data_IF_102919323448
#
_entry.id   IF_102919323448
#
_cell.length_a   1.000
_cell.length_b   1.000
_cell.length_c   1.000
_cell.angle_alpha   90.00
_cell.angle_beta   90.00
_cell.angle_gamma   90.00
#
_symmetry.space_group_name_H-M   'P 1'
#
loop_
_entity.id
_entity.type
_entity.pdbx_description
1 polymer ?
#
# COMPACT_ATOMS: atom_id res chain seq x y z
N UNK A 1 21.27 -14.91 65.79
CA UNK A 1 21.56 -14.45 64.54
C UNK A 1 20.28 -14.71 63.59
N UNK A 2 19.55 -14.03 63.01
CA UNK A 2 18.71 -14.39 62.23
C UNK A 2 18.80 -13.74 60.98
N UNK A 3 19.59 -14.61 59.67
CA UNK A 3 20.06 -14.12 58.52
C UNK A 3 18.62 -13.85 57.70
N UNK A 4 18.34 -12.56 57.75
CA UNK A 4 17.26 -12.11 56.09
C UNK A 4 17.64 -12.17 54.93
N UNK A 5 17.46 -13.23 54.29
CA UNK A 5 17.65 -13.77 52.93
C UNK A 5 16.67 -12.89 51.82
N UNK A 6 17.07 -11.49 51.74
CA UNK A 6 16.11 -10.78 50.28
C UNK A 6 16.15 -11.50 49.43
N UNK A 7 14.93 -11.64 48.95
CA UNK A 7 14.86 -12.52 47.37
C UNK A 7 14.17 -11.27 46.91
N UNK A 8 15.03 -10.99 45.96
CA UNK A 8 14.87 -9.27 44.64
C UNK A 8 14.60 -10.44 43.75
N UNK A 9 12.79 -9.99 43.43
CA UNK A 9 11.96 -10.33 42.20
C UNK A 9 12.43 -9.51 41.39
N UNK A 10 12.90 -10.20 40.40
CA UNK A 10 12.84 -9.18 39.06
C UNK A 10 12.19 -9.21 38.29
N UNK A 11 11.48 -8.14 38.29
CA UNK A 11 9.97 -7.82 37.41
C UNK A 11 10.50 -7.88 36.04
N UNK A 12 10.26 -8.68 35.02
CA UNK A 12 11.01 -8.69 33.88
C UNK A 12 9.28 -8.11 32.81
N UNK A 13 9.60 -7.13 32.58
CA UNK A 13 8.51 -6.04 31.83
C UNK A 13 8.52 -6.50 30.82
N UNK A 14 8.23 -7.38 30.46
CA UNK A 14 8.19 -7.94 28.54
C UNK A 14 7.17 -6.98 27.95
N UNK A 15 7.96 -6.08 27.45
CA UNK A 15 7.55 -5.15 26.57
C UNK A 15 7.13 -6.04 25.32
N UNK A 16 5.69 -5.57 24.85
CA UNK A 16 5.21 -6.35 24.07
C UNK A 16 5.26 -5.06 23.10
N UNK A 17 5.71 -5.41 22.08
CA UNK A 17 5.76 -4.00 20.86
C UNK A 17 4.73 -4.08 20.34
N UNK A 18 4.42 -3.25 19.85
CA UNK A 18 2.78 -2.91 19.40
C UNK A 18 3.11 -3.13 17.81
N UNK A 19 2.59 -3.96 17.40
CA UNK A 19 2.36 -3.90 16.09
C UNK A 19 2.25 -2.86 15.08
N UNK A 20 3.53 -2.61 14.35
CA UNK A 20 3.05 -1.40 14.18
C UNK A 20 2.57 -1.60 12.49
N UNK A 21 1.56 -0.41 11.81
CA UNK A 21 0.96 -0.75 11.09
C UNK A 21 1.67 0.86 10.17
N UNK A 22 1.60 0.53 8.73
CA UNK A 22 2.41 1.28 7.57
C UNK A 22 1.26 1.09 6.29
N UNK A 23 1.03 2.50 5.78
CA UNK A 23 0.14 2.38 4.71
C UNK A 23 1.37 3.46 3.49
N UNK A 24 1.71 2.26 2.59
CA UNK A 24 2.50 2.35 1.37
C UNK A 24 1.68 2.61 0.23
N UNK A 25 1.64 3.89 -0.78
CA UNK A 25 1.23 3.95 -2.12
C UNK A 25 1.57 4.52 -2.63
N UNK A 26 1.25 4.19 -4.26
CA UNK A 26 1.62 4.86 -5.29
C UNK A 26 0.35 5.75 -5.66
N UNK A 27 0.10 7.14 -5.93
CA UNK A 27 -0.97 8.02 -6.71
C UNK A 27 -0.61 8.50 -7.71
N UNK A 28 -1.60 9.49 -8.51
CA UNK A 28 -1.20 10.05 -9.73
C UNK A 28 -2.28 10.97 -9.57
N UNK A 29 -1.68 11.90 -9.62
CA UNK A 29 -2.26 13.35 -9.61
C UNK A 29 -2.39 13.70 -11.40
N UNK A 30 -3.48 14.72 -11.73
CA UNK A 30 -3.46 15.28 -13.23
C UNK A 30 -4.26 14.66 -13.84
N UNK A 31 -4.59 14.42 -14.97
CA UNK A 31 -5.43 13.69 -16.12
C UNK A 31 -5.44 12.15 -15.51
N UNK A 32 -6.39 11.72 -15.34
CA UNK A 32 -6.99 10.44 -15.19
C UNK A 32 -8.48 10.59 -16.26
N UNK A 33 -8.50 8.59 -16.40
CA UNK A 33 -9.40 8.09 -16.84
C UNK A 33 -10.56 8.09 -16.17
N UNK A 34 -11.80 8.31 -16.50
CA UNK A 34 -13.21 7.56 -15.83
C UNK A 34 -14.11 7.37 -17.03
N UNK A 35 -14.91 6.87 -16.01
CA UNK A 35 -16.24 6.63 -16.90
C UNK A 35 -16.80 7.84 -18.19
N UNK A 36 -16.35 9.05 -17.61
CA UNK A 36 -16.90 10.31 -18.70
C UNK A 36 -15.95 11.01 -19.10
N UNK A 37 -14.92 10.48 -19.35
CA UNK A 37 -14.04 10.83 -20.13
C UNK A 37 -12.54 11.28 -19.08
N UNK A 38 -11.66 11.91 -19.89
CA UNK A 38 -10.24 12.85 -19.17
C UNK A 38 -10.70 13.84 -17.88
N UNK A 39 -10.34 13.34 -17.00
CA UNK A 39 -10.59 14.25 -15.67
C UNK A 39 -9.08 14.67 -14.97
N UNK A 40 -9.20 15.98 -15.40
CA UNK A 40 -7.94 16.68 -14.25
C UNK A 40 -8.09 16.19 -12.56
N UNK A 41 -7.34 15.45 -11.82
CA UNK A 41 -7.83 15.03 -10.33
C UNK A 41 -6.19 16.33 -9.52
N UNK A 42 -6.83 17.06 -8.56
CA UNK A 42 -5.90 17.65 -7.89
C UNK A 42 -5.69 16.91 -6.80
N UNK A 43 -5.64 15.65 -5.60
CA UNK A 43 -5.59 14.65 -5.64
C UNK A 43 -5.72 13.32 -6.30
N UNK A 44 -4.95 12.15 -6.49
CA UNK A 44 -4.85 11.00 -7.25
C UNK A 44 -5.79 9.94 -6.32
N UNK A 45 -7.06 8.99 -7.20
CA UNK A 45 -7.98 8.59 -6.15
C UNK A 45 -7.15 7.45 -5.17
N UNK A 46 -6.14 6.75 -5.47
CA UNK A 46 -5.57 5.86 -4.49
C UNK A 46 -4.94 6.30 -2.82
N UNK A 47 -4.65 7.82 -3.41
CA UNK A 47 -4.18 8.64 -2.29
C UNK A 47 -5.36 9.22 -1.69
N UNK A 48 -6.61 9.07 -1.78
CA UNK A 48 -7.72 9.45 -1.05
C UNK A 48 -8.04 7.87 -0.11
N UNK A 49 -7.39 7.38 -0.95
CA UNK A 49 -8.06 5.79 0.02
C UNK A 49 -7.34 5.80 0.91
N UNK A 50 -5.68 5.67 0.78
CA UNK A 50 -4.42 5.37 1.60
C UNK A 50 -4.96 7.09 2.77
N UNK A 51 -4.85 8.17 2.44
CA UNK A 51 -5.20 8.96 3.64
C UNK A 51 -6.33 8.57 4.59
N UNK A 52 -7.10 8.08 3.74
CA UNK A 52 -8.70 7.37 4.68
C UNK A 52 -8.19 6.38 5.77
N UNK A 53 -7.48 5.28 4.97
CA UNK A 53 -7.15 4.18 6.09
C UNK A 53 -6.55 4.47 6.78
N UNK A 54 -5.25 5.80 6.59
CA UNK A 54 -4.14 5.97 7.59
C UNK A 54 -4.98 6.93 8.68
N UNK A 55 -5.71 7.85 8.36
CA UNK A 55 -6.66 8.47 9.38
C UNK A 55 -7.40 7.35 10.15
N UNK A 56 -8.21 6.20 10.07
CA UNK A 56 -8.87 5.48 10.53
C UNK A 56 -8.23 4.56 11.49
N UNK A 57 -6.71 4.16 11.27
CA UNK A 57 -5.86 2.93 11.53
C UNK A 57 -4.80 3.87 12.78
N UNK A 58 -4.98 5.21 12.46
CA UNK A 58 -3.19 5.85 12.79
C UNK A 58 -1.86 5.54 12.44
N UNK A 59 -1.89 4.54 11.77
CA UNK A 59 -0.64 4.11 10.73
C UNK A 59 -0.04 5.12 9.66
N UNK A 60 1.64 4.72 10.18
CA UNK A 60 2.54 5.29 9.65
C UNK A 60 1.82 5.85 7.65
N UNK A 61 2.25 6.61 7.15
CA UNK A 61 1.99 6.96 5.86
C UNK A 61 3.31 7.08 4.60
N UNK A 62 3.60 6.49 3.73
CA UNK A 62 4.72 6.77 2.59
C UNK A 62 3.85 6.62 1.04
N UNK A 63 4.20 7.64 0.68
CA UNK A 63 3.60 7.71 -0.81
C UNK A 63 5.20 6.66 -1.51
N UNK A 64 5.38 6.19 -2.70
CA UNK A 64 5.74 5.76 -3.50
C UNK A 64 6.14 7.19 -4.34
N UNK A 65 6.82 7.67 -4.61
CA UNK A 65 7.43 8.29 -6.09
C UNK A 65 8.50 8.10 -6.85
N UNK A 66 8.39 8.36 -7.92
CA UNK A 66 9.29 7.96 -9.07
C UNK A 66 10.21 8.47 -9.42
N UNK A 67 11.80 8.45 -9.38
CA UNK A 67 12.61 9.74 -10.18
C UNK A 67 12.30 10.16 -11.06
N UNK A 68 12.16 10.24 -12.23
CA UNK A 68 11.31 10.14 -13.49
C UNK A 68 9.95 10.49 -13.13
N UNK A 69 9.08 11.37 -13.07
CA UNK A 69 7.84 11.78 -13.16
C UNK A 69 6.91 10.95 -14.68
N UNK A 70 6.27 10.54 -14.66
CA UNK A 70 4.96 10.17 -15.85
C UNK A 70 4.76 11.43 -16.01
N UNK A 71 4.28 11.35 -17.24
CA UNK A 71 3.94 12.63 -18.15
C UNK A 71 2.51 12.72 -17.03
N UNK A 72 2.11 14.41 -17.42
CA UNK A 72 0.82 14.91 -16.99
C UNK A 72 -0.19 14.44 -18.42
N UNK A 73 -0.21 14.61 -19.36
CA UNK A 73 -0.47 13.97 -20.40
C UNK A 73 -1.41 12.35 -20.36
N UNK A 74 -2.56 12.18 -20.33
CA UNK A 74 -2.86 10.82 -20.07
C UNK A 74 -2.30 9.89 -20.74
N UNK A 75 -2.49 9.62 -22.29
CA UNK A 75 -2.23 8.82 -23.05
C UNK A 75 -0.91 8.64 -22.99
N UNK A 76 0.09 9.58 -23.05
CA UNK A 76 1.59 9.45 -22.68
C UNK A 76 1.75 8.91 -21.33
N UNK A 77 1.31 9.29 -20.42
CA UNK A 77 1.31 8.09 -19.42
C UNK A 77 1.48 7.11 -19.51
N UNK A 78 -0.19 6.19 -20.02
CA UNK A 78 -0.13 5.23 -20.43
C UNK A 78 0.84 4.11 -21.23
N UNK A 79 1.14 5.17 -22.37
CA UNK A 79 1.94 4.72 -23.18
C UNK A 79 3.63 4.47 -22.63
N UNK A 80 3.82 5.45 -21.47
CA UNK A 80 5.06 4.79 -20.42
C UNK A 80 4.81 3.86 -19.41
N UNK A 81 4.01 3.95 -18.86
CA UNK A 81 3.42 2.50 -17.67
C UNK A 81 3.57 1.23 -18.85
N UNK A 82 2.97 1.45 -20.26
CA UNK A 82 3.20 -0.12 -20.83
C UNK A 82 4.67 -0.70 -21.21
N UNK A 83 5.33 0.65 -21.62
CA UNK A 83 6.34 0.37 -22.06
C UNK A 83 7.32 0.00 -20.54
N UNK A 84 6.91 0.25 -19.77
CA UNK A 84 7.68 -0.27 -18.10
C UNK A 84 7.07 -1.70 -18.09
N UNK A 85 5.94 -1.99 -17.99
CA UNK A 85 5.68 -3.31 -18.14
C UNK A 85 6.26 -4.59 -19.18
N UNK A 86 6.29 -3.96 -20.46
CA UNK A 86 6.64 -4.85 -21.19
C UNK A 86 8.30 -5.12 -21.22
N UNK A 87 9.08 -4.13 -20.72
CA UNK A 87 10.09 -3.86 -20.02
C UNK A 87 10.73 -4.75 -19.04
N UNK A 88 9.79 -5.12 -18.12
CA UNK A 88 9.64 -5.47 -16.64
C UNK A 88 10.48 -4.31 -15.73
N UNK A 89 10.53 -3.34 -16.35
CA UNK A 89 11.38 -1.72 -15.91
C UNK A 89 11.02 -1.85 -13.80
N UNK A 90 12.62 -1.36 -13.67
CA UNK A 90 12.28 -1.00 -12.27
C UNK A 90 12.85 0.71 -11.75
N UNK A 91 11.63 1.63 -12.51
CA UNK A 91 11.53 2.94 -12.43
C UNK A 91 12.05 3.14 -10.52
N UNK A 92 13.22 3.84 -10.66
CA UNK A 92 13.76 4.77 -9.17
C UNK A 92 12.99 4.91 -8.75
N UNK A 93 13.05 5.02 -7.57
CA UNK A 93 12.12 6.00 -6.48
C UNK A 93 13.15 7.24 -5.36
N UNK A 94 12.31 8.04 -5.41
CA UNK A 94 13.27 9.54 -4.76
C UNK A 94 13.49 9.11 -3.54
N UNK A 95 12.95 8.17 -2.64
CA UNK A 95 13.01 7.73 -0.87
C UNK A 95 12.46 6.37 -1.28
N UNK A 96 12.85 5.76 -0.06
CA UNK A 96 12.73 4.52 0.88
C UNK A 96 12.23 4.41 2.25
N UNK A 97 11.93 3.43 2.29
CA UNK A 97 11.23 3.37 4.09
C UNK A 97 11.75 2.22 4.53
N UNK A 98 12.35 1.96 5.39
CA UNK A 98 12.14 0.75 6.41
C UNK A 98 11.24 0.28 6.84
N UNK A 99 10.82 -0.80 6.43
CA UNK A 99 9.67 -1.51 6.46
C UNK A 99 9.94 -2.56 7.54
N UNK A 100 11.14 -2.95 8.29
CA UNK A 100 11.32 -3.91 9.20
C UNK A 100 10.41 -3.89 10.40
N UNK A 101 10.23 -2.85 11.15
CA UNK A 101 9.52 -2.22 12.10
C UNK A 101 8.10 -2.78 12.23
N UNK A 102 7.59 -2.56 10.72
CA UNK A 102 6.19 -2.68 10.63
C UNK A 102 4.97 -4.39 10.29
N UNK A 103 4.40 -4.87 10.80
CA UNK A 103 4.13 -6.12 10.78
C UNK A 103 3.09 -6.17 10.10
N UNK A 104 2.58 -5.11 9.29
CA UNK A 104 0.53 -4.77 9.02
C UNK A 104 1.13 -3.75 7.76
N UNK A 105 1.51 -4.09 6.54
CA UNK A 105 1.44 -2.77 5.25
C UNK A 105 0.34 -3.17 4.75
N UNK A 106 -0.54 -1.95 4.63
CA UNK A 106 -1.74 -1.47 3.63
C UNK A 106 -0.57 -0.77 2.27
N UNK A 107 -1.22 -1.68 1.73
CA UNK A 107 -0.27 -1.51 0.08
C UNK A 107 -1.32 -1.08 -1.13
N UNK A 108 -1.38 0.23 -1.41
CA UNK A 108 -2.43 0.70 -2.56
C UNK A 108 -1.59 1.30 -3.74
N UNK A 109 -2.28 1.09 -4.80
CA UNK A 109 -1.85 0.77 -6.32
C UNK A 109 -3.04 1.43 -7.20
N UNK A 110 -3.00 2.27 -8.04
CA UNK A 110 -4.06 2.82 -9.17
C UNK A 110 -3.54 0.91 -10.14
N UNK A 111 -4.66 0.72 -10.69
CA UNK A 111 -4.55 -0.89 -11.92
C UNK A 111 -4.04 -0.40 -12.95
N UNK A 112 -2.86 -0.09 -13.35
CA UNK A 112 -2.25 0.47 -14.80
C UNK A 112 -1.67 -1.32 -15.18
N UNK A 113 -2.17 -1.38 -16.82
CA UNK A 113 -2.44 -2.34 -17.28
C UNK A 113 -2.43 -3.68 -17.52
N UNK A 114 -4.16 -3.83 -16.06
CA UNK A 114 -4.05 -5.11 -15.53
C UNK A 114 -3.24 -5.70 -14.35
N UNK A 115 -2.11 -4.92 -13.81
CA UNK A 115 -1.32 -4.93 -12.51
C UNK A 115 -1.01 -3.56 -11.79
N UNK A 116 -0.69 -3.75 -11.17
CA UNK A 116 0.26 -2.26 -10.38
C UNK A 116 1.55 -1.50 -11.19
N UNK A 117 1.73 -0.36 -11.00
CA UNK A 117 2.95 0.47 -11.68
C UNK A 117 4.05 -0.23 -11.42
N UNK A 118 5.25 -0.34 -12.20
CA UNK A 118 6.16 -0.51 -12.03
C UNK A 118 7.31 -0.36 -11.05
N UNK A 119 6.99 1.02 -10.54
CA UNK A 119 7.54 1.54 -9.34
C UNK A 119 7.10 0.87 -8.16
N UNK A 120 5.73 0.27 -8.25
CA UNK A 120 5.80 -0.55 -6.74
C UNK A 120 6.33 -1.81 -6.58
N UNK A 121 6.64 -2.48 -8.36
CA UNK A 121 7.83 -3.64 -8.04
C UNK A 121 8.92 -3.25 -7.55
N UNK A 122 9.92 -2.10 -8.19
CA UNK A 122 11.19 -1.79 -7.41
C UNK A 122 11.15 -1.70 -5.80
N UNK A 123 9.96 -1.29 -5.31
CA UNK A 123 9.54 -1.38 -3.75
C UNK A 123 9.19 -2.40 -3.36
N UNK A 124 8.65 -3.64 -3.44
CA UNK A 124 8.14 -4.72 -3.12
C UNK A 124 9.65 -5.89 -3.66
N UNK A 125 10.82 -5.71 -4.19
CA UNK A 125 11.97 -6.17 -4.64
C UNK A 125 13.12 -5.60 -3.80
N UNK A 126 12.33 -4.65 -3.19
CA UNK A 126 13.98 -3.63 -2.42
C UNK A 126 13.94 -4.39 -0.73
N UNK A 127 12.73 -5.08 -0.71
CA UNK A 127 12.33 -5.36 0.81
C UNK A 127 12.15 -6.97 1.31
N UNK A 128 12.39 -7.97 2.65
CA UNK A 128 12.25 -8.67 2.97
C UNK A 128 10.51 -8.60 3.66
N UNK A 129 9.56 -9.44 2.64
CA UNK A 129 8.21 -9.51 3.40
C UNK A 129 8.15 -10.69 4.65
N UNK A 130 8.86 -11.34 4.99
CA UNK A 130 9.12 -12.53 5.66
C UNK A 130 8.20 -12.12 7.25
N UNK A 131 7.31 -12.92 7.42
CA UNK A 131 6.17 -12.77 8.57
C UNK A 131 5.57 -11.42 8.51
N UNK A 132 5.48 -10.62 7.21
CA UNK A 132 4.73 -9.50 7.43
C UNK A 132 2.49 -9.87 6.52
N UNK A 133 2.01 -9.36 7.60
CA UNK A 133 0.79 -9.25 7.05
C UNK A 133 0.61 -8.04 5.47
N UNK A 134 0.24 -8.29 4.65
CA UNK A 134 0.02 -7.41 3.26
C UNK A 134 -1.48 -6.90 2.73
N UNK A 135 -2.44 -5.94 3.49
CA UNK A 135 -3.17 -6.02 2.81
C UNK A 135 -3.05 -4.67 1.56
N UNK A 136 -3.84 -5.29 0.51
CA UNK A 136 -3.55 -4.50 -0.87
C UNK A 136 -4.59 -3.78 -0.52
N UNK A 137 -4.98 -2.60 -1.75
CA UNK A 137 -6.12 -1.72 -1.93
C UNK A 137 -5.60 -1.12 -3.67
N UNK A 138 -6.80 -1.15 -4.10
CA UNK A 138 -6.50 -0.75 -5.93
C UNK A 138 -7.89 0.16 -5.68
N UNK A 139 -7.50 1.31 -6.70
CA UNK A 139 -8.08 2.21 -7.61
C UNK A 139 -7.93 1.91 -9.13
N UNK A 140 -9.78 1.71 -9.91
CA UNK A 140 -9.56 1.15 -11.07
C UNK A 140 -10.89 1.67 -11.57
N UNK A 141 -10.44 2.02 -13.25
CA UNK A 141 -12.34 2.34 -13.41
C UNK A 141 -13.27 0.84 -14.42
N UNK A 142 -12.64 -0.20 -13.89
CA UNK A 142 -13.65 -1.74 -14.57
C UNK A 142 -12.74 -3.05 -14.10
N UNK A 143 -11.02 -2.56 -14.28
CA UNK A 143 -10.72 -3.46 -14.21
C UNK A 143 -9.91 -4.97 -12.41
N UNK A 144 -10.64 -4.02 -11.90
CA UNK A 144 -10.63 -4.34 -10.15
C UNK A 144 -9.15 -4.95 -9.97
N UNK A 145 -8.54 -5.47 -9.10
CA UNK A 145 -6.79 -6.06 -9.14
C UNK A 145 -6.17 -6.42 -10.64
N UNK A 146 -6.74 -7.09 -11.42
CA UNK A 146 -6.31 -7.55 -12.92
C UNK A 146 -5.45 -8.66 -12.51
N UNK A 147 -4.25 -8.76 -12.74
CA UNK A 147 -3.18 -9.25 -12.17
C UNK A 147 -2.53 -9.01 -11.09
N UNK A 148 -2.68 -7.99 -10.62
CA UNK A 148 -1.71 -7.31 -9.19
C UNK A 148 -1.69 -8.03 -8.29
N UNK A 149 -2.87 -8.95 -7.38
CA UNK A 149 -2.79 -9.58 -6.42
C UNK A 149 -2.03 -10.79 -6.75
N UNK A 150 -1.70 -11.78 -7.72
CA UNK A 150 -0.97 -12.41 -8.26
C UNK A 150 0.38 -12.39 -8.40
N UNK A 151 0.72 -11.34 -9.06
CA UNK A 151 1.75 -10.50 -9.12
C UNK A 151 2.40 -10.20 -7.50
N UNK A 152 1.98 -9.63 -6.45
CA UNK A 152 2.28 -9.12 -5.59
C UNK A 152 2.59 -10.49 -4.61
N UNK A 153 1.69 -11.32 -4.46
CA UNK A 153 2.34 -12.95 -4.12
C UNK A 153 3.39 -13.24 -4.26
N UNK A 154 3.63 -13.50 -5.92
CA UNK A 154 4.66 -13.75 -6.37
C UNK A 154 6.14 -13.02 -6.00
N UNK A 155 5.64 -11.24 -5.87
CA UNK A 155 6.67 -10.66 -5.23
C UNK A 155 7.12 -10.61 -3.88
N UNK A 156 6.16 -9.85 -3.06
CA UNK A 156 6.36 -10.10 -1.72
C UNK A 156 6.35 -11.29 -0.80
N UNK A 157 7.49 -12.46 -1.31
CA UNK A 157 7.62 -13.74 -1.00
C UNK A 157 7.65 -13.70 1.06
N UNK A 158 7.15 -14.72 1.18
CA UNK A 158 7.05 -14.85 2.83
C UNK A 158 6.05 -13.91 3.31
N UNK A 159 5.13 -13.07 2.98
CA UNK A 159 4.28 -12.07 3.27
C UNK A 159 2.93 -13.45 3.16
N UNK A 160 1.86 -12.71 4.03
CA UNK A 160 0.12 -13.15 4.39
C UNK A 160 -0.36 -11.92 3.97
N UNK A 161 -0.58 -12.34 2.21
CA UNK A 161 -1.39 -11.07 1.24
C UNK A 161 -3.23 -11.82 1.53
N UNK A 162 -3.85 -10.15 2.23
CA UNK A 162 -4.92 -10.68 2.07
C UNK A 162 -5.76 -10.33 0.87
N UNK A 163 -6.89 -10.31 1.01
CA UNK A 163 -7.86 -10.60 0.28
C UNK A 163 -7.93 -8.95 -0.48
N UNK A 164 -7.90 -7.68 -0.01
CA UNK A 164 -7.78 -6.35 0.01
C UNK A 164 -8.75 -6.26 -0.26
N UNK A 165 -9.33 -4.21 -0.49
CA UNK A 165 -9.68 -3.03 -1.43
C UNK A 165 -9.85 -3.36 -2.80
N UNK A 166 -10.82 -3.10 -3.85
CA UNK A 166 -10.68 -2.84 -4.89
C UNK A 166 -11.96 -1.78 -4.93
N UNK A 167 -11.62 -0.15 -5.40
CA UNK A 167 -12.38 0.69 -5.60
C UNK A 167 -12.32 0.92 -6.98
N UNK A 168 -13.70 1.68 -7.44
CA UNK A 168 -13.91 2.48 -8.83
C UNK A 168 -13.16 4.18 -8.62
N UNK A 169 -12.56 4.30 -9.35
CA UNK A 169 -11.88 5.61 -9.42
C UNK A 169 -12.79 6.70 -9.28
N UNK A 170 -14.17 6.49 -9.66
CA UNK A 170 -15.53 7.71 -10.26
C UNK A 170 -15.80 7.82 -8.46
N UNK A 171 -15.90 6.62 -7.94
CA UNK A 171 -16.58 6.13 -6.61
C UNK A 171 -15.70 6.58 -5.56
N UNK A 172 -14.28 6.90 -5.49
CA UNK A 172 -13.75 6.60 -3.98
C UNK A 172 -14.31 7.35 -3.04
N UNK A 173 -14.44 8.79 -3.77
CA UNK A 173 -14.98 9.93 -2.88
C UNK A 173 -16.09 9.96 -2.15
N UNK A 174 -17.49 9.00 -2.72
CA UNK A 174 -18.51 8.25 -1.74
C UNK A 174 -17.99 7.44 -1.42
N UNK A 175 -16.91 6.29 -1.13
CA UNK A 175 -16.79 5.08 -0.42
C UNK A 175 -16.31 4.75 1.18
N UNK A 176 -16.73 6.20 1.40
CA UNK A 176 -16.11 6.07 2.78
C UNK A 176 -16.60 5.13 4.01
N UNK A 177 -17.95 4.74 4.25
CA UNK A 177 -18.21 3.73 4.20
C UNK A 177 -18.13 2.44 4.09
N UNK A 178 -17.79 2.44 2.90
CA UNK A 178 -17.22 0.75 2.44
C UNK A 178 -15.09 0.63 2.94
N UNK A 179 -14.32 1.86 2.82
CA UNK A 179 -13.51 1.68 3.93
C UNK A 179 -13.02 1.56 4.91
N UNK A 180 -14.18 2.08 5.71
CA UNK A 180 -14.46 1.96 7.40
C UNK A 180 -14.88 0.33 7.54
N UNK A 181 -15.43 0.07 6.69
CA UNK A 181 -16.07 -1.29 6.98
C UNK A 181 -15.07 -2.55 6.44
N UNK A 182 -14.13 -1.85 5.51
CA UNK A 182 -12.96 -2.87 4.81
C UNK A 182 -11.75 -2.90 6.28
N UNK A 183 -11.28 -1.75 6.67
CA UNK A 183 -10.52 -1.29 7.92
C UNK A 183 -11.06 -2.35 9.07
N UNK A 184 -12.09 -2.30 9.61
CA UNK A 184 -12.61 -2.62 10.47
C UNK A 184 -12.85 -4.46 10.30
N UNK A 185 -13.31 -4.97 9.34
CA UNK A 185 -12.76 -6.23 9.10
C UNK A 185 -11.55 -6.47 8.89
N UNK A 186 -10.20 -5.89 8.74
CA UNK A 186 -8.54 -6.64 8.72
C UNK A 186 -8.57 -6.29 10.93
N UNK A 187 -8.76 -5.63 11.17
CA UNK A 187 -8.76 -5.43 12.76
C UNK A 187 -9.34 -6.46 13.77
N UNK A 188 -10.33 -7.60 13.07
CA UNK A 188 -10.84 -8.68 13.82
C UNK A 188 -9.53 -10.11 13.47
N UNK A 189 -8.62 -9.80 12.41
CA UNK A 189 -7.53 -10.81 11.81
C UNK A 189 -6.29 -10.80 12.92
N UNK A 190 -6.11 -9.09 13.61
CA UNK A 190 -4.57 -9.28 14.11
C UNK A 190 -4.80 -9.36 15.53
#
# INVERSE_FOLDING_TARGET
MRRIILTAIIILSAFTASAQTLVVYYSREGQNYTSEGIVNLKVGNTRVVAEKIQSLTGADIFRLETVRTYSEDYMTCTQEAKEELNAKARPALKADIDISKYDTIYLGWPCWWGTYPMCVATFLEAHDWTGKTVIPFTTHEGSGFGNGLRDLKATAKGAKVTKGLSLRGTSVRSSDRQIENFVKGQNVYL
#
